data_IF_961741168153
#
_entry.id   IF_961741168153
#
_cell.length_a   1.000
_cell.length_b   1.000
_cell.length_c   1.000
_cell.angle_alpha   90.00
_cell.angle_beta   90.00
_cell.angle_gamma   90.00
#
_symmetry.space_group_name_H-M   'P 1'
#
loop_
_entity.id
_entity.type
_entity.pdbx_description
1 polymer ?
#
# COMPACT_ATOMS: atom_id res chain seq x y z
N UNK A 1 -0.96 -20.86 35.52
CA UNK A 1 -1.57 -19.98 34.23
C UNK A 1 -1.07 -19.71 33.18
N UNK A 2 0.44 -19.90 32.96
CA UNK A 2 1.07 -18.34 31.89
C UNK A 2 1.11 -18.71 30.91
N UNK A 3 0.12 -19.56 30.13
CA UNK A 3 0.36 -19.51 28.64
C UNK A 3 -0.10 -18.39 27.67
N UNK A 4 0.79 -17.77 26.88
CA UNK A 4 0.37 -16.53 26.30
C UNK A 4 -0.65 -17.19 25.44
N UNK A 5 -1.25 -18.08 24.97
CA UNK A 5 -2.21 -18.38 24.04
C UNK A 5 -3.88 -17.47 24.72
N UNK A 6 -3.63 -18.14 26.63
CA UNK A 6 -5.03 -17.71 26.85
C UNK A 6 -4.99 -15.74 27.73
N UNK A 7 -3.93 -15.58 27.77
CA UNK A 7 -3.89 -13.90 27.53
C UNK A 7 -3.98 -12.98 26.38
N UNK A 8 -3.32 -13.69 25.54
CA UNK A 8 -3.81 -13.08 23.92
C UNK A 8 -5.11 -13.25 23.71
N UNK A 9 -5.56 -14.69 23.92
CA UNK A 9 -7.24 -13.99 23.46
C UNK A 9 -8.35 -13.53 24.49
N UNK A 10 -7.89 -13.30 25.96
CA UNK A 10 -8.36 -11.80 27.09
C UNK A 10 -8.21 -10.78 26.04
N UNK A 11 -7.09 -10.49 25.97
CA UNK A 11 -6.56 -9.30 25.14
C UNK A 11 -7.61 -8.97 23.94
N UNK A 12 -7.56 -9.76 22.79
CA UNK A 12 -8.35 -10.36 21.87
C UNK A 12 -9.91 -9.83 21.95
N UNK A 13 -10.37 -10.60 23.25
CA UNK A 13 -11.97 -10.28 23.66
C UNK A 13 -11.98 -9.14 24.49
N UNK A 14 -11.49 -8.09 24.97
CA UNK A 14 -11.90 -7.35 25.30
C UNK A 14 -12.42 -6.11 24.89
N UNK A 15 -13.19 -5.32 25.65
CA UNK A 15 -14.66 -4.80 24.71
C UNK A 15 -13.91 -3.37 24.42
N UNK A 16 -12.75 -3.45 24.52
CA UNK A 16 -11.90 -2.25 23.76
C UNK A 16 -11.81 -2.43 22.24
N UNK A 17 -11.28 -4.20 22.10
CA UNK A 17 -10.35 -4.21 20.92
C UNK A 17 -11.97 -4.98 19.98
N UNK A 18 -12.86 -4.72 21.15
CA UNK A 18 -14.43 -4.83 19.77
C UNK A 18 -14.64 -3.97 19.62
N UNK A 19 -14.54 -3.06 20.39
CA UNK A 19 -14.95 -2.12 19.70
C UNK A 19 -13.98 -1.12 18.76
N UNK A 20 -12.66 -1.55 18.58
CA UNK A 20 -12.24 -0.92 17.31
C UNK A 20 -12.37 -1.95 16.23
N UNK A 21 -12.42 -3.41 16.43
CA UNK A 21 -13.44 -4.04 15.11
C UNK A 21 -14.22 -4.02 15.31
N UNK A 22 -15.27 -3.22 15.42
CA UNK A 22 -16.67 -3.28 14.86
C UNK A 22 -16.53 -1.52 14.52
N UNK A 23 -15.78 -1.02 14.75
CA UNK A 23 -15.56 0.68 14.03
C UNK A 23 -15.08 0.39 12.91
N UNK A 24 -13.99 -0.53 12.93
CA UNK A 24 -12.91 -1.14 11.61
C UNK A 24 -14.42 -1.10 10.92
N UNK A 25 -14.75 -2.31 11.13
CA UNK A 25 -15.78 -2.96 10.42
C UNK A 25 -16.86 -1.99 9.86
N UNK A 26 -17.49 -1.76 10.68
CA UNK A 26 -18.81 -0.45 9.99
C UNK A 26 -18.20 0.94 9.50
N UNK A 27 -16.77 1.11 9.61
CA UNK A 27 -15.81 2.25 8.94
C UNK A 27 -16.20 2.11 7.30
N UNK A 28 -15.51 0.80 7.71
CA UNK A 28 -14.81 0.17 6.30
C UNK A 28 -16.04 -0.02 4.84
N UNK A 29 -16.85 -0.95 5.70
CA UNK A 29 -18.50 -1.20 4.89
C UNK A 29 -19.36 -0.14 4.60
N UNK A 30 -19.11 1.08 5.02
CA UNK A 30 -20.51 2.14 5.73
C UNK A 30 -20.13 2.89 5.34
N UNK A 31 -19.14 4.03 6.20
CA UNK A 31 -19.23 5.06 6.36
C UNK A 31 -18.24 5.29 5.85
N UNK A 32 -16.99 4.48 5.03
CA UNK A 32 -16.38 4.96 3.76
C UNK A 32 -17.53 5.11 2.14
N UNK A 33 -18.26 4.07 1.60
CA UNK A 33 -19.12 4.30 1.15
C UNK A 33 -20.23 5.44 1.12
N UNK A 34 -20.69 5.73 2.57
CA UNK A 34 -21.81 6.92 2.70
C UNK A 34 -20.92 8.38 2.68
N UNK A 35 -19.94 8.32 3.05
CA UNK A 35 -19.05 9.88 3.33
C UNK A 35 -17.56 9.30 3.35
N UNK A 36 -16.98 9.10 2.12
CA UNK A 36 -15.81 9.18 1.42
C UNK A 36 -14.76 10.25 2.27
N UNK A 37 -13.63 10.30 3.08
CA UNK A 37 -12.97 11.19 2.76
C UNK A 37 -11.93 11.38 4.36
N UNK A 38 -10.84 12.14 4.66
CA UNK A 38 -9.87 12.18 5.14
C UNK A 38 -10.03 11.62 6.67
N UNK A 39 -11.32 12.08 7.44
CA UNK A 39 -11.70 11.56 8.92
C UNK A 39 -11.92 9.98 8.66
N UNK A 40 -12.84 9.44 7.56
CA UNK A 40 -12.85 7.89 7.48
C UNK A 40 -11.47 7.08 7.20
N UNK A 41 -10.36 7.84 6.57
CA UNK A 41 -9.07 6.92 6.51
C UNK A 41 -8.62 6.92 8.05
N UNK A 42 -8.58 8.22 8.49
CA UNK A 42 -7.76 8.32 10.36
C UNK A 42 -8.36 7.40 10.93
N UNK A 43 -9.33 7.38 11.32
CA UNK A 43 -10.41 6.59 12.18
C UNK A 43 -10.20 4.75 11.91
N UNK A 44 -9.83 4.35 10.43
CA UNK A 44 -9.57 2.97 10.11
C UNK A 44 -7.82 2.63 10.93
N UNK A 45 -7.20 3.85 10.57
CA UNK A 45 -5.69 3.46 11.27
C UNK A 45 -6.08 3.48 12.67
N UNK A 46 -6.55 4.27 13.48
CA UNK A 46 -6.60 4.25 14.97
C UNK A 46 -7.23 2.83 15.39
N UNK A 47 -8.31 2.11 14.34
CA UNK A 47 -9.01 1.18 15.10
C UNK A 47 -7.82 0.02 15.05
N UNK A 48 -7.24 -0.30 13.68
CA UNK A 48 -5.99 -0.67 13.49
C UNK A 48 -4.94 -0.87 14.23
N UNK A 49 -4.59 0.66 14.85
CA UNK A 49 -3.63 0.32 15.92
C UNK A 49 -4.06 -0.45 17.46
N UNK A 50 -5.48 -0.37 17.51
CA UNK A 50 -6.41 -1.14 18.71
C UNK A 50 -5.89 -2.33 18.53
N UNK A 51 -6.22 -2.64 17.21
CA UNK A 51 -6.74 -4.22 16.76
C UNK A 51 -5.92 -5.27 16.34
N UNK A 52 -4.71 -4.78 15.93
CA UNK A 52 -3.52 -5.24 15.05
C UNK A 52 -2.83 -5.97 16.04
N UNK A 53 -2.44 -5.29 17.25
CA UNK A 53 -1.37 -5.92 18.41
C UNK A 53 -1.75 -7.48 18.71
N UNK A 54 -3.09 -7.32 19.51
CA UNK A 54 -3.69 -8.60 20.43
C UNK A 54 -3.92 -9.98 19.53
N UNK A 55 -4.20 -9.11 18.02
CA UNK A 55 -4.07 -10.07 16.48
C UNK A 55 -2.58 -11.00 16.60
N UNK A 56 -1.66 -10.16 16.63
CA UNK A 56 -0.36 -10.36 16.19
C UNK A 56 -0.04 -11.58 17.51
N UNK A 57 -0.25 -10.89 19.03
CA UNK A 57 -0.10 -11.98 19.96
C UNK A 57 -0.64 -13.17 19.98
N UNK A 58 -1.86 -12.98 19.34
CA UNK A 58 -2.42 -14.38 19.44
C UNK A 58 -2.04 -15.33 18.38
N UNK A 59 -1.86 -15.15 17.22
CA UNK A 59 -1.30 -15.87 16.13
C UNK A 59 0.44 -16.31 16.59
N UNK A 60 1.33 -15.34 17.21
CA UNK A 60 2.54 -15.95 18.40
C UNK A 60 2.06 -16.51 19.05
N UNK A 61 0.74 -16.71 20.01
CA UNK A 61 0.74 -17.56 21.22
C UNK A 61 0.31 -19.15 20.40
N UNK A 62 -0.61 -19.38 19.43
CA UNK A 62 -0.80 -20.46 18.30
C UNK A 62 0.42 -20.81 17.70
N UNK A 63 1.67 -20.05 17.13
CA UNK A 63 2.95 -21.05 16.67
C UNK A 63 3.90 -21.21 18.09
N UNK A 64 3.84 -20.28 18.85
CA UNK A 64 5.08 -20.77 19.76
C UNK A 64 4.08 -20.51 21.07
N UNK A 65 3.57 -21.74 21.89
CA UNK A 65 2.60 -21.96 22.62
C UNK A 65 3.64 -21.95 23.98
N UNK A 66 4.65 -22.08 24.16
CA UNK A 66 5.69 -21.82 25.42
C UNK A 66 6.12 -20.34 25.55
N UNK A 67 6.02 -19.49 24.54
CA UNK A 67 6.35 -17.74 24.46
C UNK A 67 5.96 -17.47 25.87
N UNK A 68 6.55 -16.34 26.66
CA UNK A 68 5.98 -15.66 27.85
C UNK A 68 5.33 -14.15 27.39
N UNK A 69 4.05 -13.80 28.07
CA UNK A 69 2.90 -13.09 27.57
C UNK A 69 3.50 -11.44 27.72
N UNK A 70 4.66 -11.77 28.77
CA UNK A 70 5.35 -10.18 29.32
C UNK A 70 6.55 -9.96 28.32
N UNK A 71 6.58 -10.50 26.79
CA UNK A 71 7.79 -10.24 26.42
C UNK A 71 6.63 -10.46 24.49
N UNK A 72 5.96 -11.61 24.53
CA UNK A 72 4.99 -11.31 22.94
C UNK A 72 4.07 -9.70 22.84
N UNK A 73 3.82 -9.44 24.49
CA UNK A 73 2.64 -8.21 24.29
C UNK A 73 3.47 -6.65 23.72
N UNK A 74 4.57 -6.63 24.73
CA UNK A 74 5.27 -5.60 24.00
C UNK A 74 5.95 -5.81 22.58
N UNK A 75 6.28 -6.21 21.89
CA UNK A 75 6.60 -7.05 21.05
C UNK A 75 5.93 -7.29 19.92
N UNK A 76 4.76 -7.52 19.76
CA UNK A 76 3.93 -7.13 19.14
C UNK A 76 3.25 -5.90 18.49
N UNK A 77 3.12 -4.68 20.22
CA UNK A 77 3.21 -3.60 19.76
C UNK A 77 3.64 -3.23 19.12
N UNK A 78 5.06 -2.89 19.54
CA UNK A 78 6.53 -2.43 18.15
C UNK A 78 6.45 -3.15 17.16
N UNK A 79 6.49 -4.27 16.98
CA UNK A 79 6.34 -5.09 15.37
C UNK A 79 4.69 -3.98 14.42
N UNK A 80 4.29 -3.98 15.19
CA UNK A 80 2.50 -3.43 14.52
C UNK A 80 3.36 -1.69 14.17
N UNK A 81 3.59 -0.81 15.35
CA UNK A 81 4.03 0.38 15.00
C UNK A 81 5.12 0.37 14.23
N UNK A 82 6.19 -0.34 14.12
CA UNK A 82 7.39 -0.39 13.25
C UNK A 82 6.71 -0.74 11.86
N UNK A 83 5.87 -1.46 11.93
CA UNK A 83 5.11 -2.16 10.48
C UNK A 83 4.89 -0.88 9.94
N UNK A 84 4.05 -0.47 10.74
CA UNK A 84 3.06 1.17 10.25
C UNK A 84 3.83 2.36 9.86
N UNK A 85 4.56 2.67 10.56
CA UNK A 85 5.74 3.61 9.85
C UNK A 85 6.29 3.44 9.01
N UNK A 86 6.64 2.49 8.81
CA UNK A 86 7.53 2.20 7.75
C UNK A 86 6.63 1.73 6.48
N UNK A 87 5.45 1.64 6.11
CA UNK A 87 4.03 1.60 5.60
C UNK A 87 4.19 3.12 5.29
N UNK A 88 3.67 3.99 6.00
CA UNK A 88 2.83 5.50 5.69
C UNK A 88 3.97 6.19 5.55
N UNK A 89 5.06 6.10 6.42
CA UNK A 89 6.22 7.52 6.00
C UNK A 89 7.25 6.72 4.93
N UNK A 90 7.51 5.95 4.41
CA UNK A 90 8.09 5.44 3.09
C UNK A 90 6.85 5.42 1.73
N UNK A 91 7.71 5.44 0.81
CA UNK A 91 6.98 5.25 -0.82
C UNK A 91 7.42 3.71 -1.26
N UNK A 92 8.33 2.99 -0.87
CA UNK A 92 9.01 1.59 -0.47
C UNK A 92 8.14 0.80 0.62
N UNK A 93 7.59 1.29 1.71
CA UNK A 93 6.68 0.85 2.75
C UNK A 93 5.63 0.60 1.60
N UNK A 94 5.12 1.64 1.27
CA UNK A 94 3.79 1.50 1.28
C UNK A 94 3.46 0.90 -0.31
N UNK A 95 4.29 0.52 -1.17
CA UNK A 95 4.69 -0.12 -2.94
C UNK A 95 4.79 -1.52 -2.40
N UNK A 96 5.70 -2.16 -1.09
CA UNK A 96 5.61 -3.15 -0.68
C UNK A 96 4.53 -3.49 0.09
N UNK A 97 3.52 -2.90 0.64
CA UNK A 97 2.58 -3.42 1.34
C UNK A 97 1.31 -3.35 0.64
N UNK A 98 1.23 -3.06 -0.54
CA UNK A 98 0.12 -2.59 -1.87
C UNK A 98 0.78 -4.39 -2.79
N UNK A 99 2.16 -4.16 -3.07
CA UNK A 99 2.07 -5.75 -3.97
C UNK A 99 1.74 -6.81 -2.83
N UNK A 100 2.37 -6.98 -1.61
CA UNK A 100 1.51 -7.92 -0.62
C UNK A 100 0.13 -8.41 -0.61
N UNK A 101 -0.01 -7.41 0.05
CA UNK A 101 -1.88 -6.88 -0.32
C UNK A 101 -2.70 -7.23 -1.36
N UNK A 102 -2.13 -6.91 -2.52
CA UNK A 102 -2.61 -7.36 -3.32
C UNK A 102 -2.65 -8.88 -4.50
N UNK A 103 -1.98 -9.57 -3.36
CA UNK A 103 -1.89 -11.22 -3.65
C UNK A 103 -3.48 -11.84 -3.31
N UNK A 104 -4.00 -11.03 -2.33
CA UNK A 104 -5.28 -11.45 -1.57
C UNK A 104 -6.55 -10.82 -1.95
N UNK A 105 -6.29 -9.19 -1.95
CA UNK A 105 -7.45 -8.64 -2.73
C UNK A 105 -6.37 -6.94 -3.36
N UNK A 106 -7.11 -6.55 -4.76
CA UNK A 106 -6.42 -5.34 -5.66
C UNK A 106 -6.23 -4.41 -4.72
N UNK A 107 -5.38 -3.63 -4.19
CA UNK A 107 -5.34 -2.78 -3.26
C UNK A 107 -4.20 -2.17 -3.40
N UNK A 108 -4.62 -0.72 -2.86
CA UNK A 108 -3.06 0.51 -3.20
C UNK A 108 -2.95 1.32 -1.68
N UNK A 109 -2.06 1.08 -0.84
CA UNK A 109 -1.72 1.19 0.13
C UNK A 109 -0.84 3.12 -0.41
N UNK A 110 -0.90 3.97 0.48
CA UNK A 110 -0.34 5.47 -0.37
C UNK A 110 0.63 5.47 1.03
N UNK A 111 1.60 5.55 0.60
CA UNK A 111 2.51 6.78 1.59
C UNK A 111 1.77 7.98 2.49
N UNK A 112 1.19 8.01 3.03
CA UNK A 112 0.66 8.88 4.02
C UNK A 112 1.14 9.52 5.17
N UNK A 113 2.29 10.24 5.41
CA UNK A 113 2.68 10.77 6.92
C UNK A 113 1.95 11.24 8.11
N UNK A 114 0.64 11.94 7.57
CA UNK A 114 -0.16 12.22 8.31
C UNK A 114 -0.87 11.18 9.25
N UNK A 115 -1.17 9.67 8.68
CA UNK A 115 -1.42 8.63 9.18
C UNK A 115 -0.69 8.39 10.33
N UNK A 116 0.26 8.81 10.78
CA UNK A 116 1.07 8.65 12.07
C UNK A 116 0.42 9.34 13.04
N UNK A 117 -0.27 10.06 12.68
CA UNK A 117 -1.37 10.21 14.17
C UNK A 117 -1.86 9.43 14.94
N UNK A 118 -2.49 8.41 14.37
CA UNK A 118 -2.60 6.93 14.82
C UNK A 118 -1.71 6.56 15.58
N UNK A 119 -0.16 6.40 15.15
CA UNK A 119 0.34 5.68 16.26
C UNK A 119 0.07 5.82 17.92
N UNK A 120 -0.24 6.85 18.35
CA UNK A 120 -0.72 7.27 20.10
C UNK A 120 -1.62 6.28 20.52
N UNK A 121 -2.28 5.84 19.61
CA UNK A 121 -3.38 4.38 19.80
C UNK A 121 -2.87 3.05 20.09
N UNK A 122 -1.60 3.06 19.94
CA UNK A 122 -0.70 2.02 20.71
C UNK A 122 -0.85 2.05 21.88
N UNK A 123 -0.81 3.05 22.54
CA UNK A 123 -0.75 3.33 23.97
C UNK A 123 -2.22 2.48 24.56
N UNK A 124 -3.57 3.13 23.95
CA UNK A 124 -5.06 2.16 24.22
C UNK A 124 -4.44 0.76 24.36
N UNK A 125 -3.67 0.06 23.14
CA UNK A 125 -3.49 -1.40 22.88
C UNK A 125 -2.71 -1.70 23.84
N UNK A 126 -1.23 -1.01 24.60
CA UNK A 126 -0.78 -1.44 25.92
C UNK A 126 -1.38 -1.31 27.03
N UNK A 127 -2.17 -0.27 27.06
CA UNK A 127 -3.26 0.00 28.21
C UNK A 127 -4.05 -1.77 28.91
N UNK A 128 -4.54 -1.81 27.41
CA UNK A 128 -5.58 -2.97 27.47
C UNK A 128 -4.98 -4.36 27.66
N UNK A 129 -3.56 -4.35 27.10
CA UNK A 129 -2.34 -5.27 27.23
C UNK A 129 -1.99 -5.86 29.01
N UNK A 130 -2.64 -4.61 29.42
CA UNK A 130 -1.60 -4.89 31.27
C UNK A 130 -3.05 -5.33 31.88
N UNK A 131 -4.28 -5.26 31.56
CA UNK A 131 -5.49 -5.31 32.13
C UNK A 131 -5.20 -7.10 32.70
N UNK A 132 -5.56 -7.33 33.84
CA UNK A 132 -6.06 -8.49 34.44
C UNK A 132 -6.91 -8.97 33.49
N UNK A 133 -6.56 -10.55 32.70
CA UNK A 133 -7.62 -11.02 32.03
C UNK A 133 -8.77 -11.79 32.58
N UNK A 134 -10.12 -11.81 32.82
CA UNK A 134 -11.10 -12.02 33.12
C UNK A 134 -11.43 -13.24 32.94
N UNK A 135 -11.34 -14.56 34.09
CA UNK A 135 -11.81 -16.22 33.35
C UNK A 135 -13.11 -15.46 32.72
N UNK A 136 -12.47 -16.60 31.70
CA UNK A 136 -13.94 -16.55 30.46
C UNK A 136 -13.97 -18.82 30.16
N UNK A 137 -15.30 -18.79 30.65
CA UNK A 137 -15.33 -20.16 30.55
C UNK A 137 -14.91 -20.77 29.28
N UNK A 138 -14.82 -22.11 28.92
CA UNK A 138 -14.33 -22.62 27.35
C UNK A 138 -14.85 -22.39 26.56
N UNK A 139 -16.50 -22.42 26.70
CA UNK A 139 -16.91 -21.97 25.08
C UNK A 139 -17.41 -20.78 24.59
N UNK A 140 -17.00 -19.50 25.51
CA UNK A 140 -16.84 -18.37 24.99
C UNK A 140 -15.37 -18.09 24.57
N UNK A 141 -14.13 -19.16 25.43
CA UNK A 141 -12.44 -18.97 23.84
C UNK A 141 -13.08 -19.66 23.21
N UNK A 142 -13.39 -20.70 22.90
CA UNK A 142 -13.98 -21.20 21.27
C UNK A 142 -14.57 -20.49 20.48
N UNK A 143 -15.46 -19.50 21.20
CA UNK A 143 -16.30 -18.28 20.24
C UNK A 143 -15.01 -17.66 19.79
N UNK A 144 -14.69 -16.58 20.91
CA UNK A 144 -13.22 -15.71 20.54
C UNK A 144 -12.46 -16.42 19.36
N UNK A 145 -11.94 -18.05 19.33
CA UNK A 145 -11.34 -18.57 18.22
C UNK A 145 -12.09 -19.07 17.09
N UNK A 146 -13.32 -19.33 16.98
CA UNK A 146 -14.19 -19.43 15.59
C UNK A 146 -14.85 -18.11 15.11
N UNK A 147 -15.44 -16.86 15.95
CA UNK A 147 -15.96 -16.06 15.48
C UNK A 147 -14.92 -14.64 15.29
N UNK A 148 -14.58 -14.60 16.33
CA UNK A 148 -13.59 -13.21 16.49
C UNK A 148 -12.40 -13.00 15.53
N UNK A 149 -11.30 -13.97 15.46
CA UNK A 149 -10.08 -14.31 14.88
C UNK A 149 -10.32 -14.04 13.86
N UNK A 150 -11.33 -14.73 12.30
CA UNK A 150 -11.82 -14.96 11.32
C UNK A 150 -12.45 -13.39 11.29
N UNK A 151 -12.91 -12.83 12.06
CA UNK A 151 -13.58 -11.85 11.34
C UNK A 151 -12.78 -10.23 11.71
N UNK A 152 -11.95 -10.65 12.34
CA UNK A 152 -10.86 -9.65 12.48
C UNK A 152 -9.52 -9.65 11.81
N UNK A 153 -9.29 -10.87 11.26
CA UNK A 153 -8.52 -10.72 10.05
C UNK A 153 -9.18 -10.28 8.60
N UNK A 154 -10.47 -10.72 8.51
CA UNK A 154 -11.45 -10.29 7.50
C UNK A 154 -11.42 -9.28 7.30
N UNK A 155 -11.64 -8.18 8.77
CA UNK A 155 -12.14 -7.00 8.64
C UNK A 155 -9.93 -6.12 8.21
N UNK A 156 -9.32 -6.71 8.73
CA UNK A 156 -8.52 -6.07 8.28
C UNK A 156 -7.75 -6.49 6.80
N UNK A 157 -8.08 -7.31 6.46
CA UNK A 157 -8.45 -7.77 4.59
C UNK A 157 -9.33 -6.90 4.26
N UNK A 158 -10.22 -6.68 4.87
CA UNK A 158 -11.35 -5.51 4.38
C UNK A 158 -10.70 -4.33 4.02
N UNK A 159 -10.16 -4.15 2.74
CA UNK A 159 -10.07 -2.99 2.17
C UNK A 159 -10.52 -2.18 0.91
N UNK A 160 -11.74 -1.76 1.04
CA UNK A 160 -12.23 -0.60 0.22
C UNK A 160 -10.97 -0.39 -0.79
N UNK A 161 -11.49 -0.25 -2.41
CA UNK A 161 -10.63 0.44 -3.58
C UNK A 161 -10.82 1.85 -2.89
N UNK A 162 -9.76 2.15 -3.48
CA UNK A 162 -9.39 3.63 -2.85
C UNK A 162 -10.43 4.30 -4.54
N UNK A 163 -11.04 5.04 -4.17
CA UNK A 163 -11.47 5.71 -5.55
C UNK A 163 -10.40 6.61 -6.53
N UNK A 164 -10.47 6.44 -7.31
CA UNK A 164 -9.31 7.33 -8.28
C UNK A 164 -10.03 7.95 -8.58
N UNK A 165 -9.65 9.41 -9.69
CA UNK A 165 -9.86 10.04 -10.84
C UNK A 165 -10.40 9.37 -12.20
N UNK A 166 -11.05 9.18 -12.28
CA UNK A 166 -11.28 9.17 -14.05
C UNK A 166 -11.55 10.04 -14.98
N UNK A 167 -10.65 10.77 -15.94
CA UNK A 167 -10.83 11.74 -17.32
C UNK A 167 -11.97 11.12 -17.90
N UNK A 168 -13.03 11.57 -17.92
CA UNK A 168 -14.12 10.91 -18.56
C UNK A 168 -14.84 12.25 -19.70
N UNK A 169 -14.95 13.43 -19.62
CA UNK A 169 -15.43 14.09 -20.36
C UNK A 169 -14.93 15.49 -20.92
N UNK A 170 -14.01 15.68 -22.08
CA UNK A 170 -13.55 16.97 -22.62
C UNK A 170 -15.43 17.94 -23.13
N UNK A 171 -15.33 18.69 -22.88
CA UNK A 171 -16.65 20.17 -23.45
C UNK A 171 -15.88 20.94 -23.65
N UNK A 172 -16.70 22.20 -24.82
CA UNK A 172 -16.43 23.36 -24.80
C UNK A 172 -17.76 24.16 -24.97
N UNK A 173 -17.91 25.05 -24.42
CA UNK A 173 -19.09 26.10 -24.08
C UNK A 173 -18.36 27.52 -23.47
N UNK A 174 -18.57 28.47 -24.27
CA UNK A 174 -18.75 29.56 -24.70
C UNK A 174 -17.33 30.15 -24.73
N UNK A 175 -16.59 29.55 -25.35
CA UNK A 175 -15.10 29.51 -25.73
C UNK A 175 -14.12 29.54 -24.90
N UNK A 176 -14.40 28.15 -24.21
CA UNK A 176 -13.66 27.76 -22.83
C UNK A 176 -14.10 26.11 -23.26
N UNK A 177 -12.53 25.31 -22.72
CA UNK A 177 -13.05 24.21 -22.63
C UNK A 177 -12.79 23.65 -21.41
N UNK A 178 -13.94 22.74 -20.84
CA UNK A 178 -14.10 22.32 -19.34
C UNK A 178 -13.86 20.33 -19.82
N UNK A 179 -13.11 20.47 -18.33
CA UNK A 179 -12.67 18.68 -18.49
C UNK A 179 -13.13 18.56 -17.13
N UNK A 180 -14.56 17.26 -17.60
CA UNK A 180 -15.19 15.99 -16.09
C UNK A 180 -14.34 15.16 -16.11
N UNK A 181 -13.95 15.00 -14.62
CA UNK A 181 -13.51 13.86 -14.12
C UNK A 181 -14.99 13.30 -12.96
N UNK A 182 -14.72 11.87 -12.92
CA UNK A 182 -15.29 11.05 -11.63
C UNK A 182 -14.54 10.86 -10.62
N UNK A 183 -14.56 11.32 -9.42
CA UNK A 183 -14.17 10.54 -8.34
C UNK A 183 -15.09 10.15 -7.13
N UNK A 184 -15.95 8.77 -7.17
CA UNK A 184 -16.56 9.20 -6.59
C UNK A 184 -18.02 8.44 -6.69
N UNK A 185 -18.67 9.55 -6.18
CA UNK A 185 -20.44 9.81 -6.60
C UNK A 185 -20.04 11.36 -6.77
N UNK A 186 -19.74 11.66 -7.93
CA UNK A 186 -19.84 13.23 -8.70
C UNK A 186 -19.17 13.25 -9.95
N UNK A 187 -19.66 14.40 -10.51
CA UNK A 187 -18.82 14.88 -11.63
C UNK A 187 -18.60 16.40 -11.58
N UNK A 188 -17.14 16.65 -10.86
CA UNK A 188 -16.19 17.35 -10.66
C UNK A 188 -15.34 18.00 -12.04
N UNK A 189 -15.34 19.51 -11.98
CA UNK A 189 -14.56 20.18 -13.30
C UNK A 189 -13.72 21.32 -13.28
N UNK A 190 -12.78 21.05 -14.12
CA UNK A 190 -12.01 22.75 -14.20
C UNK A 190 -12.07 22.52 -15.90
N UNK A 191 -11.67 24.31 -15.24
CA UNK A 191 -12.11 25.05 -17.09
C UNK A 191 -10.60 25.81 -17.44
N UNK A 192 -10.55 26.05 -18.65
CA UNK A 192 -9.50 26.83 -19.19
C UNK A 192 -10.45 27.99 -20.57
N UNK A 193 -10.01 29.20 -20.08
CA UNK A 193 -10.44 30.20 -20.70
C UNK A 193 -9.50 30.23 -21.94
N UNK A 194 -8.18 29.86 -21.57
CA UNK A 194 -7.11 30.31 -22.64
C UNK A 194 -6.55 29.26 -23.37
N UNK A 195 -7.32 28.25 -23.79
CA UNK A 195 -7.02 26.77 -24.81
C UNK A 195 -6.06 26.22 -24.37
N UNK A 196 -6.05 25.98 -22.91
CA UNK A 196 -5.67 25.04 -22.18
C UNK A 196 -4.35 25.00 -21.50
N UNK A 197 -4.09 26.28 -22.09
CA UNK A 197 -2.90 26.98 -21.01
C UNK A 197 -2.82 27.30 -19.19
N UNK A 198 -3.99 27.57 -18.95
CA UNK A 198 -4.23 27.71 -17.53
C UNK A 198 -5.62 26.76 -17.41
N UNK A 199 -5.65 26.39 -16.03
CA UNK A 199 -6.83 25.76 -15.73
C UNK A 199 -7.75 25.94 -14.01
N UNK A 200 -8.41 25.89 -14.06
CA UNK A 200 -9.06 26.42 -12.68
C UNK A 200 -10.15 25.67 -12.13
N UNK A 201 -10.67 25.29 -11.30
CA UNK A 201 -11.97 24.97 -10.54
C UNK A 201 -13.19 25.48 -11.04
N UNK A 202 -13.98 24.47 -11.66
CA UNK A 202 -15.16 25.45 -12.12
C UNK A 202 -16.15 24.50 -11.08
N UNK A 203 -17.02 24.86 -10.33
CA UNK A 203 -18.34 24.18 -9.41
C UNK A 203 -19.72 23.87 -10.62
N UNK A 204 -19.51 24.17 -11.55
CA UNK A 204 -20.58 23.90 -12.70
C UNK A 204 -19.89 23.30 -14.02
N UNK A 205 -20.29 22.20 -14.51
CA UNK A 205 -20.09 21.83 -15.40
C UNK A 205 -20.99 22.64 -16.87
N UNK A 206 -20.29 22.49 -17.84
CA UNK A 206 -21.14 22.98 -19.13
C UNK A 206 -22.25 22.49 -19.78
N UNK A 207 -23.06 22.99 -20.20
CA UNK A 207 -24.14 22.51 -20.68
C UNK A 207 -24.65 21.31 -21.70
N UNK A 208 -25.08 21.31 -22.38
CA UNK A 208 -25.11 19.56 -23.47
C UNK A 208 -23.41 19.53 -23.83
N UNK A 209 -23.07 18.28 -23.81
CA UNK A 209 -21.57 17.85 -24.62
C UNK A 209 -22.02 17.45 -25.71
N UNK A 210 -20.91 18.01 -26.67
CA UNK A 210 -20.85 16.94 -28.37
C UNK A 210 -19.87 16.35 -28.36
N UNK A 211 -20.19 15.34 -29.31
CA UNK A 211 -19.30 14.09 -29.54
C UNK A 211 -19.70 13.96 -31.10
N UNK A 212 -18.47 13.20 -32.24
CA UNK A 212 -17.31 14.35 -32.10
C UNK A 212 -17.42 15.86 -32.22
N UNK A 213 -16.25 15.90 -32.25
CA UNK A 213 -15.85 17.61 -32.08
C UNK A 213 -14.96 17.84 -33.51
N UNK A 214 -15.50 19.09 -34.18
CA UNK A 214 -14.63 19.51 -34.90
C UNK A 214 -14.34 20.90 -34.94
N UNK A 215 -13.07 21.23 -35.77
CA UNK A 215 -12.79 22.59 -35.77
C UNK A 215 -13.54 23.20 -36.85
N UNK A 216 -14.20 24.60 -36.37
CA UNK A 216 -15.14 25.33 -37.94
C UNK A 216 -14.35 25.81 -38.40
N UNK A 217 -13.02 26.33 -37.94
CA UNK A 217 -12.00 26.55 -39.30
C UNK A 217 -12.07 25.95 -40.62
N UNK A 218 -11.82 26.19 -41.66
CA UNK A 218 -11.44 25.81 -43.20
C UNK A 218 -10.10 25.36 -43.04
N UNK A 219 -9.89 24.60 -43.48
CA UNK A 219 -10.38 23.42 -43.67
C UNK A 219 -11.06 22.31 -42.40
N UNK A 220 -12.15 22.09 -42.60
CA UNK A 220 -12.63 21.36 -41.15
C UNK A 220 -12.07 20.12 -40.72
N UNK A 221 -11.62 20.17 -39.81
CA UNK A 221 -10.86 18.80 -39.29
C UNK A 221 -11.72 18.51 -37.86
N UNK A 222 -11.92 16.83 -37.95
CA UNK A 222 -12.78 16.12 -36.82
C UNK A 222 -11.80 15.31 -36.24
N UNK A 223 -12.22 15.00 -34.73
CA UNK A 223 -11.03 14.53 -34.06
C UNK A 223 -11.88 13.68 -33.56
N UNK A 224 -12.23 12.45 -33.02
CA UNK A 224 -12.26 11.27 -32.49
C UNK A 224 -11.08 9.86 -31.66
N UNK A 225 -11.83 9.08 -30.65
CA UNK A 225 -10.98 8.38 -29.56
C UNK A 225 -10.94 7.26 -31.19
N UNK A 226 -9.92 6.53 -30.55
CA UNK A 226 -9.21 5.33 -31.53
C UNK A 226 -10.16 4.22 -30.02
N UNK A 227 -10.86 3.50 -30.78
CA UNK A 227 -11.33 2.51 -29.67
C UNK A 227 -10.72 1.62 -29.19
N UNK A 228 -10.80 1.70 -27.59
CA UNK A 228 -9.89 0.80 -26.60
C UNK A 228 -8.81 0.93 -26.50
N UNK A 229 -8.20 2.29 -26.83
CA UNK A 229 -6.49 2.61 -26.88
C UNK A 229 -6.63 4.44 -26.05
N UNK A 230 -5.58 4.88 -25.37
CA UNK A 230 -5.15 5.54 -25.28
C UNK A 230 -4.35 6.49 -26.72
N UNK A 231 -5.32 6.90 -27.41
CA UNK A 231 -5.12 7.70 -29.04
C UNK A 231 -6.10 8.68 -29.80
N UNK A 232 -6.02 9.50 -30.72
CA UNK A 232 -6.80 9.98 -31.19
C UNK A 232 -6.54 9.94 -32.84
N UNK A 233 -7.89 9.70 -33.03
CA UNK A 233 -7.70 9.76 -34.79
C UNK A 233 -8.29 11.28 -35.60
N UNK A 234 -7.78 11.77 -36.27
CA UNK A 234 -8.17 12.98 -37.25
C UNK A 234 -8.33 12.45 -38.42
N UNK A 235 -9.33 13.33 -39.25
CA UNK A 235 -10.01 12.93 -40.54
C UNK A 235 -10.63 14.27 -41.00
N UNK A 236 -10.37 14.69 -42.28
CA UNK A 236 -10.98 15.72 -43.00
C UNK A 236 -13.11 14.96 -43.10
N UNK A 237 -13.89 16.07 -42.97
CA UNK A 237 -15.09 16.14 -42.97
C UNK A 237 -15.48 15.33 -44.20
N UNK A 238 -16.00 13.81 -44.00
CA UNK A 238 -16.18 13.23 -44.77
C UNK A 238 -15.19 12.08 -45.94
N UNK A 239 -13.91 12.73 -45.03
CA UNK A 239 -12.45 11.82 -45.26
C UNK A 239 -12.52 10.12 -44.51
N UNK A 240 -11.17 9.69 -44.99
CA UNK A 240 -10.75 8.45 -43.78
C UNK A 240 -10.17 9.17 -42.62
N UNK A 241 -10.19 8.02 -41.70
CA UNK A 241 -9.59 8.70 -40.41
C UNK A 241 -8.02 8.08 -40.38
N UNK A 242 -7.56 8.65 -40.04
CA UNK A 242 -6.08 8.69 -39.47
C UNK A 242 -5.46 8.99 -37.87
N UNK A 243 -4.25 7.99 -37.60
CA UNK A 243 -4.17 8.04 -36.21
C UNK A 243 -3.40 9.45 -36.20
N UNK A 244 -3.87 10.20 -35.29
CA UNK A 244 -2.86 12.14 -34.88
C UNK A 244 -2.19 11.32 -33.88
N UNK A 245 -2.44 10.81 -32.94
CA UNK A 245 -1.73 10.55 -31.67
C UNK A 245 -2.43 9.02 -31.66
N UNK A 246 -1.16 8.50 -30.60
CA UNK A 246 -1.25 7.39 -29.74
C UNK A 246 -0.40 6.96 -28.81
N UNK A 247 -0.41 6.35 -27.76
CA UNK A 247 0.32 5.82 -26.97
C UNK A 247 0.85 4.44 -27.52
N UNK A 248 2.08 4.18 -27.55
CA UNK A 248 2.76 2.62 -27.68
C UNK A 248 2.38 1.72 -26.72
N UNK A 249 1.93 0.20 -27.13
CA UNK A 249 1.40 -0.57 -26.48
C UNK A 249 2.67 -0.80 -25.48
N UNK A 250 4.14 -0.48 -25.74
CA UNK A 250 4.95 -0.73 -24.57
C UNK A 250 4.37 0.46 -22.78
N UNK A 251 4.23 1.35 -24.21
CA UNK A 251 3.43 2.58 -22.57
C UNK A 251 2.38 2.34 -22.13
N UNK A 252 1.63 2.01 -23.04
CA UNK A 252 -0.19 1.36 -22.72
C UNK A 252 0.05 0.28 -21.24
N UNK A 253 0.76 -0.52 -21.59
CA UNK A 253 1.39 -1.67 -20.62
C UNK A 253 2.03 -1.10 -19.32
N UNK A 254 3.29 -0.19 -19.58
CA UNK A 254 3.97 0.12 -18.57
C UNK A 254 2.62 1.12 -17.58
N UNK A 255 1.90 1.70 -18.39
CA UNK A 255 0.46 2.31 -17.41
C UNK A 255 -0.43 1.70 -16.77
N UNK A 256 -1.05 0.49 -17.68
CA UNK A 256 -1.31 -0.81 -16.72
C UNK A 256 -0.54 -1.48 -15.21
N UNK A 257 0.30 -1.50 -15.46
CA UNK A 257 1.12 -1.66 -14.28
C UNK A 257 1.76 -0.47 -13.52
N UNK A 258 1.51 0.50 -13.57
CA UNK A 258 1.72 2.09 -12.52
C UNK A 258 0.39 2.00 -12.29
N UNK A 259 -0.96 1.76 -12.67
CA UNK A 259 -2.36 1.85 -12.30
C UNK A 259 -2.66 0.57 -12.32
N UNK A 260 -2.38 -0.33 -11.47
CA UNK A 260 -2.64 -1.90 -11.02
C UNK A 260 -3.97 -1.80 -10.18
N UNK A 261 -4.32 -0.50 -9.69
CA UNK A 261 -5.49 -0.28 -8.95
C UNK A 261 -7.27 -0.51 -10.41
N UNK A 262 -6.46 -0.15 -11.24
CA UNK A 262 -7.54 -0.03 -12.49
C UNK A 262 -7.71 -1.55 -13.74
N UNK A 263 -8.72 -1.41 -14.16
CA UNK A 263 -9.18 -2.61 -15.06
C UNK A 263 -8.35 -2.22 -16.12
N UNK A 264 -8.77 -2.90 -17.55
CA UNK A 264 -8.41 -2.66 -19.30
C UNK A 264 -8.72 -1.17 -19.25
N UNK A 265 -10.12 -1.40 -19.34
CA UNK A 265 -11.10 -0.79 -19.67
C UNK A 265 -11.44 0.53 -19.45
N UNK A 266 -10.38 1.15 -18.88
CA UNK A 266 -10.46 2.11 -18.18
C UNK A 266 -9.15 3.04 -18.70
N UNK A 267 -8.07 2.43 -18.59
CA UNK A 267 -7.39 3.03 -19.86
C UNK A 267 -7.47 3.23 -21.55
N UNK A 268 -8.27 4.10 -21.61
CA UNK A 268 -8.65 4.88 -22.94
C UNK A 268 -9.28 5.91 -22.99
N UNK A 269 -9.24 6.37 -24.56
CA UNK A 269 -9.35 7.56 -24.69
C UNK A 269 -11.21 7.19 -24.96
N UNK A 270 -11.43 8.27 -23.78
CA UNK A 270 -13.07 7.96 -23.72
C UNK A 270 -14.27 9.48 -24.12
N UNK A 271 -13.21 10.64 -24.83
CA UNK A 271 -13.82 11.80 -25.28
C UNK A 271 -12.87 12.59 -25.76
N UNK A 272 -13.15 13.89 -26.36
CA UNK A 272 -12.29 14.11 -27.48
C UNK A 272 -12.90 15.77 -27.76
N UNK A 273 -12.38 17.02 -27.09
CA UNK A 273 -12.89 17.88 -27.38
C UNK A 273 -11.90 19.09 -28.56
N UNK A 274 -12.68 20.03 -29.60
CA UNK A 274 -11.59 20.86 -30.54
C UNK A 274 -12.12 22.06 -30.67
N UNK A 275 -10.99 23.34 -29.48
CA UNK A 275 -11.59 24.99 -29.37
C UNK A 275 -10.67 25.21 -30.59
N UNK A 276 -11.16 26.19 -31.49
CA UNK A 276 -10.69 26.99 -32.17
C UNK A 276 -10.19 28.04 -31.43
N UNK A 277 -8.93 28.77 -31.31
CA UNK A 277 -8.05 29.80 -31.30
C UNK A 277 -7.42 30.34 -31.93
N UNK A 278 -6.97 31.43 -31.94
CA UNK A 278 -5.95 32.35 -32.49
C UNK A 278 -4.68 31.40 -33.13
N UNK A 279 -4.43 31.54 -34.39
CA UNK A 279 -3.29 30.58 -35.28
C UNK A 279 -3.69 29.10 -35.51
N UNK A 280 -4.79 28.57 -34.65
CA UNK A 280 -6.00 27.40 -35.58
C UNK A 280 -6.89 26.52 -34.22
N UNK A 281 -5.99 24.91 -33.39
CA UNK A 281 -7.15 24.71 -32.83
C UNK A 281 -7.00 23.99 -31.45
N UNK A 282 -7.12 23.77 -30.64
CA UNK A 282 -6.18 22.97 -29.68
C UNK A 282 -7.28 21.68 -29.10
N UNK A 283 -6.89 20.56 -29.18
CA UNK A 283 -7.56 19.38 -29.21
C UNK A 283 -7.44 18.70 -28.01
N UNK A 284 -8.19 18.17 -26.84
CA UNK A 284 -8.17 17.68 -25.29
C UNK A 284 -9.01 16.40 -25.30
N UNK A 285 -7.97 14.95 -25.07
CA UNK A 285 -8.80 14.06 -25.09
C UNK A 285 -8.36 13.63 -23.45
N UNK A 286 -9.80 12.89 -23.50
CA UNK A 286 -9.87 12.27 -21.87
C UNK A 286 -9.34 11.04 -22.11
N UNK A 287 -8.38 10.85 -21.38
CA UNK A 287 -7.56 8.91 -21.13
C UNK A 287 -8.07 8.37 -20.32
N UNK A 288 -8.96 8.36 -19.36
CA UNK A 288 -9.47 7.32 -18.34
C UNK A 288 -8.40 7.81 -17.20
N UNK A 289 -8.16 6.88 -16.46
CA UNK A 289 -7.34 6.85 -15.49
C UNK A 289 -6.24 8.00 -15.99
N UNK A 290 -5.69 7.64 -16.86
CA UNK A 290 -3.97 8.89 -17.72
C UNK A 290 -4.61 9.99 -16.84
N UNK A 291 -5.68 10.87 -17.03
CA UNK A 291 -6.26 11.77 -16.96
C UNK A 291 -6.21 12.16 -18.40
N UNK A 292 -5.63 13.46 -18.38
CA UNK A 292 -5.72 14.35 -19.82
C UNK A 292 -4.68 14.79 -20.62
N UNK A 293 -4.87 14.90 -21.67
CA UNK A 293 -3.56 15.02 -22.94
C UNK A 293 -4.32 16.25 -24.00
N UNK A 294 -3.19 17.23 -23.78
CA UNK A 294 -3.54 18.10 -24.91
C UNK A 294 -2.80 17.87 -26.02
N UNK A 295 -3.17 18.59 -27.26
CA UNK A 295 -3.14 18.64 -28.80
C UNK A 295 -2.82 20.41 -28.85
N UNK A 296 -1.66 20.91 -28.93
CA UNK A 296 -1.21 22.38 -29.10
C UNK A 296 -1.47 22.93 -30.51
N UNK A 297 -1.60 23.98 -30.85
CA UNK A 297 -1.48 25.02 -32.09
C UNK A 297 -0.90 24.31 -33.26
N UNK A 298 0.42 23.80 -32.95
CA UNK A 298 1.88 23.36 -33.38
C UNK A 298 1.61 21.90 -33.56
N UNK A 299 0.77 21.54 -33.30
CA UNK A 299 0.29 19.74 -32.96
C UNK A 299 0.96 18.90 -32.47
N UNK A 300 1.82 19.57 -31.23
CA UNK A 300 2.26 18.59 -30.23
C UNK A 300 1.51 18.18 -29.24
N UNK A 301 1.07 17.18 -28.92
CA UNK A 301 0.81 16.27 -27.97
C UNK A 301 1.64 15.97 -26.69
N UNK A 302 0.74 16.69 -25.38
CA UNK A 302 1.41 16.39 -24.01
C UNK A 302 -0.11 16.11 -23.40
N UNK A 303 0.72 15.47 -22.53
CA UNK A 303 -0.24 14.53 -21.38
C UNK A 303 -0.08 15.37 -20.12
N UNK A 304 -1.14 15.61 -19.72
CA UNK A 304 -1.44 17.07 -18.38
C UNK A 304 -1.94 16.45 -17.53
N UNK A 305 -2.01 15.18 -17.20
CA UNK A 305 -3.05 14.15 -16.08
C UNK A 305 -4.12 15.05 -15.86
N UNK A 306 -4.63 15.93 -14.34
CA UNK A 306 -5.74 16.06 -13.40
C UNK A 306 -5.16 17.48 -12.90
N UNK A 307 -5.20 18.69 -14.02
CA UNK A 307 -4.66 20.00 -13.66
C UNK A 307 -6.37 20.59 -12.80
N UNK A 308 -5.72 21.09 -11.50
CA UNK A 308 -6.03 22.01 -11.08
C UNK A 308 -7.13 21.22 -9.66
N UNK A 309 -7.37 19.58 -9.75
CA UNK A 309 -8.53 19.10 -9.47
C UNK A 309 -8.15 17.94 -8.42
N UNK A 310 -6.96 18.10 -7.94
CA UNK A 310 -6.43 17.58 -6.17
C UNK A 310 -6.05 18.63 -5.59
N UNK A 311 -5.74 18.53 -4.22
CA UNK A 311 -4.68 19.14 -3.53
C UNK A 311 -3.40 18.87 -4.30
N UNK A 312 -3.21 18.63 -5.20
CA UNK A 312 -1.59 18.11 -5.66
C UNK A 312 -2.00 17.72 -6.74
N UNK A 313 -2.24 18.80 -7.97
CA UNK A 313 -2.16 18.52 -9.57
C UNK A 313 -1.45 17.19 -9.93
N UNK A 314 -2.52 16.39 -9.71
CA UNK A 314 -1.56 14.79 -10.36
C UNK A 314 -1.35 14.60 -11.84
N UNK A 315 0.04 15.00 -11.85
CA UNK A 315 0.55 14.90 -13.04
C UNK A 315 0.76 13.53 -13.69
N UNK A 316 0.25 13.31 -14.97
CA UNK A 316 0.25 12.06 -15.81
C UNK A 316 1.36 11.54 -15.04
N UNK A 317 1.48 10.08 -15.19
CA UNK A 317 2.69 9.04 -14.99
C UNK A 317 3.58 9.05 -15.70
N UNK A 318 5.05 9.40 -15.57
CA UNK A 318 6.31 8.99 -16.55
C UNK A 318 6.49 8.26 -17.47
N UNK A 319 6.29 8.40 -18.74
CA UNK A 319 7.06 7.30 -19.58
C UNK A 319 7.87 7.53 -19.71
N UNK A 320 9.20 7.99 -19.01
CA UNK A 320 10.66 8.53 -19.42
C UNK A 320 11.34 7.36 -18.36
N UNK A 321 12.21 6.36 -19.13
CA UNK A 321 13.18 5.33 -18.38
C UNK A 321 12.43 4.27 -16.90
N UNK A 322 12.79 3.23 -17.90
CA UNK A 322 13.01 1.96 -16.74
C UNK A 322 14.24 1.66 -16.80
N UNK A 323 15.31 3.10 -17.33
CA UNK A 323 16.86 2.82 -16.82
C UNK A 323 16.56 3.29 -15.47
N UNK A 324 16.08 4.50 -14.77
CA UNK A 324 16.28 4.25 -13.46
C UNK A 324 16.52 3.16 -12.45
N UNK A 325 15.40 2.09 -12.20
CA UNK A 325 15.19 1.13 -11.74
C UNK A 325 16.33 0.10 -10.97
N UNK A 326 17.36 0.11 -12.74
CA UNK A 326 18.67 -0.75 -12.26
C UNK A 326 19.11 -0.16 -11.04
N UNK A 327 19.50 1.25 -10.56
CA UNK A 327 19.78 1.36 -9.49
C UNK A 327 19.00 1.33 -7.95
N UNK A 328 17.97 1.40 -8.20
CA UNK A 328 16.87 0.94 -7.33
C UNK A 328 16.79 -0.29 -6.61
N UNK A 329 16.96 -1.30 -7.77
CA UNK A 329 17.08 -2.91 -7.81
C UNK A 329 18.52 -3.46 -7.18
N UNK A 330 19.50 -2.68 -7.38
CA UNK A 330 20.78 -3.04 -6.68
C UNK A 330 20.55 -2.38 -5.33
N UNK A 331 20.53 -1.71 -5.09
CA UNK A 331 20.23 -0.86 -3.85
C UNK A 331 19.00 -1.85 -2.72
N UNK A 332 18.18 -2.34 -3.22
CA UNK A 332 17.22 -3.04 -2.33
C UNK A 332 18.02 -4.62 -2.40
N UNK A 333 18.47 -5.57 -3.43
CA UNK A 333 19.32 -6.02 -3.27
C UNK A 333 20.34 -6.37 -1.88
N UNK A 334 20.89 -5.23 -1.47
CA UNK A 334 22.27 -5.17 -0.80
C UNK A 334 21.43 -4.83 0.32
N UNK A 335 20.18 -4.03 0.55
CA UNK A 335 19.67 -3.58 1.69
C UNK A 335 19.34 -5.29 2.27
N UNK A 336 18.66 -6.10 1.36
CA UNK A 336 18.11 -7.85 1.91
C UNK A 336 19.46 -8.24 2.76
N UNK A 337 20.48 -8.07 1.93
CA UNK A 337 21.58 -8.84 2.18
C UNK A 337 22.28 -9.01 3.39
N UNK A 338 22.46 -7.06 3.56
CA UNK A 338 22.54 -6.28 4.53
C UNK A 338 21.73 -6.75 6.07
N UNK A 339 20.52 -6.67 6.12
CA UNK A 339 20.06 -6.83 6.88
C UNK A 339 19.60 -8.69 7.48
N UNK A 340 19.81 -9.74 6.40
CA UNK A 340 19.91 -10.80 6.48
C UNK A 340 21.58 -11.14 7.36
N UNK A 341 22.70 -10.82 6.93
CA UNK A 341 23.35 -11.04 7.77
C UNK A 341 23.77 -10.37 8.68
N UNK A 342 23.18 -9.01 9.21
CA UNK A 342 23.12 -8.67 10.25
C UNK A 342 22.15 -9.60 11.30
N UNK A 343 21.10 -9.98 11.23
CA UNK A 343 20.52 -10.81 12.17
C UNK A 343 21.22 -12.45 11.96
N UNK A 344 21.82 -12.66 11.23
CA UNK A 344 22.78 -14.09 11.20
C UNK A 344 23.95 -13.34 12.84
N UNK A 345 24.52 -12.57 12.10
CA UNK A 345 25.50 -11.74 12.99
C UNK A 345 25.05 -11.82 14.62
N UNK A 346 23.79 -11.48 14.72
CA UNK A 346 23.38 -10.82 16.11
C UNK A 346 22.90 -12.20 17.25
N UNK A 347 22.41 -13.15 15.95
CA UNK A 347 22.00 -14.40 16.51
C UNK A 347 22.90 -15.22 16.91
N UNK A 348 24.15 -15.12 15.85
CA UNK A 348 25.25 -16.28 16.46
C UNK A 348 25.85 -15.93 17.16
N UNK A 349 26.39 -14.69 17.67
CA UNK A 349 26.98 -13.44 18.51
C UNK A 349 26.21 -13.95 19.99
N UNK A 350 24.66 -13.67 19.96
CA UNK A 350 23.88 -14.30 21.39
C UNK A 350 23.67 -15.89 21.59
N UNK A 351 23.88 -16.56 20.52
CA UNK A 351 24.09 -18.16 20.92
C UNK A 351 25.53 -18.40 21.64
N UNK A 352 26.90 -17.54 20.80
CA UNK A 352 27.86 -17.70 21.43
C UNK A 352 28.01 -17.06 22.98
N UNK A 353 27.53 -15.80 23.43
CA UNK A 353 27.44 -15.60 24.58
C UNK A 353 26.64 -16.47 25.82
N UNK A 354 25.39 -16.92 25.29
CA UNK A 354 24.49 -17.93 26.08
C UNK A 354 25.72 -19.40 26.30
N UNK A 355 26.13 -20.10 25.44
CA UNK A 355 27.27 -21.04 25.69
C UNK A 355 28.54 -20.85 26.23
N UNK A 356 29.41 -19.34 26.43
CA UNK A 356 30.08 -19.25 27.27
C UNK A 356 29.60 -18.71 28.75
N UNK A 357 28.10 -18.39 28.65
CA UNK A 357 27.61 -18.53 29.75
C UNK A 357 27.05 -19.90 30.51
N UNK A 358 27.50 -21.21 29.85
CA UNK A 358 27.28 -22.65 30.38
C UNK A 358 25.74 -23.16 29.95
N UNK A 359 25.04 -22.38 28.79
CA UNK A 359 23.95 -22.91 28.08
C UNK A 359 24.34 -23.95 27.34
N UNK A 360 23.05 -25.07 27.19
CA UNK A 360 23.37 -26.11 26.26
C UNK A 360 23.27 -25.45 24.61
N UNK A 361 23.70 -26.96 24.44
CA UNK A 361 24.06 -26.98 22.74
C UNK A 361 23.29 -26.82 21.81
N UNK A 362 21.52 -26.48 22.50
CA UNK A 362 20.25 -26.48 21.59
C UNK A 362 20.51 -25.26 20.87
N UNK A 363 20.50 -24.25 21.84
CA UNK A 363 20.67 -22.84 20.41
C UNK A 363 21.28 -22.68 19.87
N UNK A 364 22.02 -23.57 19.03
CA UNK A 364 22.70 -23.51 17.32
C UNK A 364 20.94 -24.04 16.91
N UNK A 365 20.22 -24.39 16.89
CA UNK A 365 18.93 -24.81 16.51
C UNK A 365 18.45 -23.15 15.97
N UNK A 366 18.57 -22.36 16.92
CA UNK A 366 17.86 -20.61 16.26
C UNK A 366 18.84 -20.30 15.03
N UNK A 367 19.68 -20.85 14.31
CA UNK A 367 20.25 -20.68 13.34
C UNK A 367 19.65 -21.36 12.13
N UNK A 368 19.22 -22.54 12.53
CA UNK A 368 18.39 -23.13 11.65
C UNK A 368 17.16 -22.61 10.52
N UNK A 369 16.21 -21.65 11.20
CA UNK A 369 15.43 -20.88 10.54
C UNK A 369 15.95 -19.91 9.52
N UNK A 370 17.87 -19.30 9.98
CA UNK A 370 18.23 -18.25 9.27
C UNK A 370 18.53 -18.80 7.90
N UNK A 371 19.19 -20.27 8.00
CA UNK A 371 19.84 -20.92 6.51
C UNK A 371 18.60 -21.46 6.19
N UNK A 372 17.44 -21.73 6.60
CA UNK A 372 16.61 -22.34 5.36
C UNK A 372 15.89 -21.08 5.10
N UNK A 373 15.46 -19.93 5.48
CA UNK A 373 15.46 -18.80 5.35
C UNK A 373 16.14 -18.26 3.80
N UNK A 374 18.33 -18.56 4.23
CA UNK A 374 19.33 -18.13 3.09
C UNK A 374 19.13 -19.58 1.89
N UNK A 375 18.64 -20.15 2.00
CA UNK A 375 17.97 -21.24 1.05
C UNK A 375 17.11 -20.65 -0.25
N UNK A 376 16.31 -19.70 0.45
CA UNK A 376 15.15 -19.13 -0.33
C UNK A 376 15.32 -18.54 -0.97
N UNK A 377 15.72 -17.19 0.06
CA UNK A 377 16.19 -15.81 -0.17
C UNK A 377 17.63 -15.91 -1.73
N UNK A 378 18.54 -16.60 -1.08
CA UNK A 378 19.27 -16.34 -2.06
C UNK A 378 19.40 -17.05 -3.72
N UNK A 379 18.75 -18.31 -4.04
CA UNK A 379 18.45 -18.51 -5.54
C UNK A 379 16.99 -17.26 -5.84
N UNK A 380 16.40 -17.10 -4.65
CA UNK A 380 15.01 -16.17 -5.55
C UNK A 380 15.75 -14.54 -6.01
N UNK A 381 16.44 -14.15 -5.35
CA UNK A 381 17.13 -12.86 -5.26
C UNK A 381 17.93 -12.99 -6.42
N UNK A 382 18.58 -14.25 -6.89
CA UNK A 382 19.85 -14.56 -8.43
C UNK A 382 18.58 -14.46 -9.79
N UNK A 383 17.29 -15.35 -9.18
CA UNK A 383 16.75 -15.58 -10.34
C UNK A 383 15.61 -14.57 -10.36
N UNK A 384 15.35 -13.59 -9.57
CA UNK A 384 14.52 -11.92 -9.68
C UNK A 384 15.37 -11.11 -10.21
N UNK A 385 16.69 -11.50 -10.26
CA UNK A 385 17.83 -10.30 -11.14
C UNK A 385 17.62 -10.88 -11.90
N UNK A 386 17.77 -11.98 -12.63
CA UNK A 386 17.82 -12.72 -14.11
C UNK A 386 16.31 -12.14 -14.77
N UNK A 387 15.17 -12.34 -14.45
CA UNK A 387 13.96 -12.97 -14.95
C UNK A 387 13.11 -12.04 -13.90
N UNK A 388 12.66 -10.53 -14.25
CA UNK A 388 11.72 -10.07 -13.34
C UNK A 388 10.18 -10.72 -13.40
N UNK A 389 9.94 -11.19 -14.45
CA UNK A 389 8.59 -11.38 -14.71
C UNK A 389 8.25 -12.66 -14.18
N UNK A 390 9.37 -13.47 -13.50
CA UNK A 390 9.36 -14.85 -13.05
C UNK A 390 8.80 -14.79 -11.39
N UNK A 391 7.34 -15.63 -11.51
CA UNK A 391 6.57 -15.81 -9.95
C UNK A 391 7.37 -16.18 -8.81
N UNK A 392 8.86 -16.23 -8.94
CA UNK A 392 10.35 -16.38 -8.15
C UNK A 392 10.81 -15.27 -8.14
N UNK A 393 10.21 -13.74 -8.46
CA UNK A 393 10.75 -12.46 -8.13
C UNK A 393 9.18 -12.41 -7.49
N UNK A 394 8.31 -12.79 -7.38
CA UNK A 394 6.98 -12.23 -6.21
C UNK A 394 7.63 -13.18 -4.63
N UNK A 395 8.73 -13.90 -5.23
CA UNK A 395 9.13 -14.71 -3.69
C UNK A 395 9.95 -13.70 -3.08
N UNK A 396 10.89 -12.87 -3.59
CA UNK A 396 11.97 -12.27 -3.73
C UNK A 396 11.47 -10.82 -2.76
N UNK A 397 10.08 -10.53 -3.11
CA UNK A 397 9.12 -9.39 -2.17
C UNK A 397 8.84 -9.98 -0.70
N UNK A 398 8.01 -10.98 -0.85
CA UNK A 398 7.36 -11.74 -0.05
C UNK A 398 8.07 -12.01 1.16
N UNK A 399 9.54 -12.65 0.55
CA UNK A 399 9.86 -13.71 1.69
C UNK A 399 11.02 -12.46 2.59
N UNK A 400 11.04 -11.00 2.47
CA UNK A 400 12.06 -10.32 3.40
C UNK A 400 11.09 -10.14 4.96
N UNK A 401 10.16 -10.42 4.74
CA UNK A 401 9.21 -10.30 5.76
C UNK A 401 9.24 -11.46 7.04
N UNK A 402 9.09 -12.80 6.28
CA UNK A 402 9.06 -13.77 7.24
C UNK A 402 10.22 -14.20 7.66
N UNK A 403 11.28 -13.77 7.02
CA UNK A 403 12.69 -13.41 7.20
C UNK A 403 12.86 -12.15 8.30
N UNK A 404 12.71 -11.34 7.99
CA UNK A 404 13.07 -10.30 8.86
C UNK A 404 12.20 -10.34 10.49
N UNK A 405 11.45 -10.61 10.28
CA UNK A 405 10.36 -11.30 11.67
C UNK A 405 10.74 -12.52 12.65
N UNK A 406 11.17 -13.69 11.75
CA UNK A 406 11.94 -14.52 11.96
C UNK A 406 13.25 -14.25 12.94
N UNK A 407 13.80 -13.35 12.38
CA UNK A 407 15.14 -12.89 12.58
C UNK A 407 15.33 -12.22 13.63
N UNK A 408 14.18 -11.20 13.96
CA UNK A 408 13.87 -10.66 14.34
C UNK A 408 13.51 -11.09 16.16
N UNK A 409 12.70 -12.10 16.04
CA UNK A 409 11.72 -12.94 16.68
C UNK A 409 13.06 -13.54 17.46
N UNK A 410 14.12 -14.47 16.84
CA UNK A 410 15.15 -14.94 17.47
C UNK A 410 16.01 -13.98 18.27
N UNK A 411 16.41 -12.79 17.72
CA UNK A 411 17.06 -11.82 17.82
C UNK A 411 16.79 -11.33 19.52
N UNK A 412 15.25 -11.38 19.78
CA UNK A 412 14.61 -10.94 20.90
C UNK A 412 14.92 -12.08 22.14
N UNK A 413 14.55 -13.00 21.60
CA UNK A 413 14.46 -14.90 22.34
C UNK A 413 15.62 -14.79 22.74
N UNK A 414 16.81 -14.24 22.13
CA UNK A 414 18.20 -14.56 22.64
C UNK A 414 18.53 -13.71 23.21
N UNK A 415 18.89 -12.54 23.19
CA UNK A 415 19.00 -11.10 23.88
C UNK A 415 18.00 -11.23 25.54
N UNK A 416 16.91 -11.40 25.43
CA UNK A 416 16.00 -11.89 26.45
C UNK A 416 16.56 -13.19 27.50
N UNK A 417 17.13 -14.05 26.85
CA UNK A 417 17.39 -15.29 27.64
C UNK A 417 19.19 -15.10 27.81
N UNK A 418 19.84 -14.09 27.07
CA UNK A 418 21.43 -14.11 27.56
C UNK A 418 21.46 -13.17 28.93
N UNK A 419 20.32 -12.30 29.08
CA UNK A 419 20.08 -11.20 30.36
C UNK A 419 19.66 -11.90 31.48
N UNK A 420 19.14 -13.09 31.21
CA UNK A 420 18.77 -13.62 31.43
C UNK A 420 19.32 -14.47 32.77
N UNK A 421 19.94 -15.16 31.93
CA UNK A 421 21.32 -16.20 32.96
C UNK A 421 22.09 -15.51 33.16
N UNK A 422 22.69 -14.32 32.50
CA UNK A 422 23.48 -13.14 33.46
C UNK A 422 23.17 -12.50 35.19
N UNK A 423 21.81 -12.30 34.83
CA UNK A 423 21.18 -12.28 36.26
C UNK A 423 21.49 -13.61 37.11
N UNK A 424 21.10 -14.63 36.94
CA UNK A 424 21.30 -15.79 37.57
C UNK A 424 22.98 -15.79 38.38
N UNK A 425 23.71 -16.16 37.25
CA UNK A 425 24.96 -16.03 37.34
C UNK A 425 25.50 -14.70 38.32
N UNK A 426 25.35 -13.66 37.94
CA UNK A 426 25.52 -12.53 39.41
C UNK A 426 25.13 -12.90 40.42
N UNK A 427 23.79 -13.82 40.98
CA UNK A 427 22.85 -13.51 41.81
C UNK A 427 23.97 -14.75 42.31
N UNK A 428 24.25 -15.94 42.03
CA UNK A 428 24.81 -16.83 42.15
C UNK A 428 26.25 -16.83 43.01
N UNK A 429 27.24 -15.68 41.53
CA UNK A 429 28.72 -15.35 42.41
C UNK A 429 28.26 -14.42 44.02
N UNK A 430 27.35 -13.51 43.81
CA UNK A 430 26.70 -12.97 45.09
C UNK A 430 26.70 -13.86 46.38
N UNK A 431 25.98 -14.78 46.25
CA UNK A 431 25.80 -15.58 47.17
C UNK A 431 26.92 -16.30 47.68
N UNK A 432 27.88 -17.02 46.52
CA UNK A 432 29.22 -17.47 47.16
C UNK A 432 30.47 -16.54 47.99
N UNK A 433 30.24 -15.30 47.74
CA UNK A 433 30.88 -14.27 48.73
C UNK A 433 30.46 -13.92 50.13
N UNK A 434 29.24 -14.47 50.38
CA UNK A 434 28.70 -14.58 51.89
C UNK A 434 28.92 -15.98 52.87
N UNK A 435 29.83 -16.92 51.75
CA UNK A 435 30.08 -17.77 52.47
C UNK A 435 31.85 -17.98 52.35
#
# INVERSE_FOLDING_TARGET
MNAVRGKALAWSGHPVTLAALLLMAVNDHILKAAYPGWVTGKLSDAAGMVLAPPLLAAVTGLIAPRARFRWVAPSAILAVGVGFLLVKATAYGAELASSTWSAVTPTLIRADPTDLLALPFLAVAWWVARRPPRPAPRWLRALRLAVFLPLALAGVAATSPAPHPMAQTVAIADGALYLGYEEGYGTDWSVSADGGLTWADSAEGPGPIRTPDCSAAAPVVCYQAVPGEIGVQSGTAGGPWTVDWRLSDKDQNLLAETYADTSVGELQTVSVGVLDVDGGHVVVAANGRDGFAVRDVSGQWQRIGFPSLTPWDEAPAELAAAESESTSADVRILALFGMFAAGLIITVTGVVVIQRAGGSGHWWWMLVPHLLVGVVVLPSALLGYRDRDSIMALATWVAPFPVGLVALVCTIAVVISARAQRREARAAAAQNRWY
#
